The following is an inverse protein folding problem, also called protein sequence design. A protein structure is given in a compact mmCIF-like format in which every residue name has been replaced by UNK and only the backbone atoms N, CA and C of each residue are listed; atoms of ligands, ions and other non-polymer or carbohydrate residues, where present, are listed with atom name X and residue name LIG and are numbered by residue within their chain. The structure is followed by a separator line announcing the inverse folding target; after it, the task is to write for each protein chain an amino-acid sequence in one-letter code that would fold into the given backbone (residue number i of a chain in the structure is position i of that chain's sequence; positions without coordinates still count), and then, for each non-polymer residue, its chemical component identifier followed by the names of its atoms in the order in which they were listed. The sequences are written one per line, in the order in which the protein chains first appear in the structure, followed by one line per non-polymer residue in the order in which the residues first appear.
data_IF_867865855932
#
_entry.id   IF_867865855932
#
_cell.length_a   1.000
_cell.length_b   1.000
_cell.length_c   1.000
_cell.angle_alpha   90.00
_cell.angle_beta   90.00
_cell.angle_gamma   90.00
#
_symmetry.space_group_name_H-M   'P 1'
#
loop_
_entity.id
_entity.type
_entity.pdbx_description
1 polymer ?
#
# COMPACT_ATOMS: atom_id res chain seq x y z
N UNK A 1 -22.67 -2.44 -48.83
CA UNK A 1 -21.85 -3.33 -47.78
C UNK A 1 -20.72 -3.95 -47.52
N UNK A 2 -19.81 -3.48 -48.43
CA UNK A 2 -18.15 -3.57 -48.81
C UNK A 2 -17.55 -2.38 -47.75
N UNK A 3 -18.41 -1.34 -47.67
CA UNK A 3 -17.33 -0.43 -46.97
C UNK A 3 -17.37 -0.72 -45.52
N UNK A 4 -18.51 -1.00 -44.96
CA UNK A 4 -18.33 -1.09 -43.55
C UNK A 4 -17.77 -2.33 -43.07
N UNK A 5 -17.49 -3.17 -43.64
CA UNK A 5 -16.54 -4.07 -43.11
C UNK A 5 -15.28 -3.94 -42.97
N UNK A 6 -14.58 -3.29 -44.25
CA UNK A 6 -13.02 -2.35 -43.77
C UNK A 6 -12.83 -1.80 -42.96
N UNK A 7 -13.53 -0.86 -42.41
CA UNK A 7 -14.11 0.20 -41.10
C UNK A 7 -13.73 -1.16 -39.96
N UNK A 8 -14.40 -1.82 -39.91
CA UNK A 8 -14.24 -3.09 -38.40
C UNK A 8 -13.57 -3.77 -38.16
N UNK A 9 -12.89 -3.97 -39.66
CA UNK A 9 -11.24 -5.00 -39.51
C UNK A 9 -10.24 -3.47 -39.06
N UNK A 10 -10.77 -2.50 -39.62
CA UNK A 10 -9.33 -1.47 -39.68
C UNK A 10 -9.18 -1.20 -37.92
N UNK A 11 -10.46 -1.14 -37.06
CA UNK A 11 -10.87 -0.99 -35.47
C UNK A 11 -10.14 -2.05 -34.78
N UNK A 12 -10.25 -3.14 -35.65
CA UNK A 12 -9.94 -4.57 -34.65
C UNK A 12 -8.54 -4.70 -34.94
N UNK A 13 -7.83 -3.89 -36.24
CA UNK A 13 -6.03 -3.72 -36.19
C UNK A 13 -5.61 -3.42 -35.46
N UNK A 14 -6.46 -1.75 -35.27
CA UNK A 14 -6.00 -0.79 -33.91
C UNK A 14 -6.19 -1.32 -32.54
N UNK A 15 -6.92 -2.09 -32.23
CA UNK A 15 -7.01 -2.79 -30.89
C UNK A 15 -5.97 -3.84 -30.45
N UNK A 16 -5.39 -4.74 -31.31
CA UNK A 16 -4.35 -5.53 -31.28
C UNK A 16 -2.91 -4.84 -31.46
N UNK A 17 -3.17 -3.64 -31.43
CA UNK A 17 -1.78 -2.64 -31.97
C UNK A 17 -1.30 -1.94 -30.41
N UNK A 18 -2.03 -1.53 -29.87
CA UNK A 18 -2.27 -0.99 -28.89
C UNK A 18 -2.18 -2.02 -27.55
N UNK A 19 -2.38 -2.97 -27.58
CA UNK A 19 -2.23 -3.74 -26.53
C UNK A 19 -0.43 -4.73 -26.55
N UNK A 20 -0.26 -5.11 -28.21
CA UNK A 20 1.54 -4.82 -28.25
C UNK A 20 2.21 -4.18 -27.55
N UNK A 21 1.65 -2.73 -27.68
CA UNK A 21 2.08 -1.50 -27.30
C UNK A 21 2.80 -1.89 -26.23
N UNK A 22 1.80 -2.00 -25.65
CA UNK A 22 2.06 -1.55 -23.48
C UNK A 22 2.70 -3.20 -23.11
N UNK A 23 2.78 -4.28 -23.82
CA UNK A 23 3.61 -5.30 -23.03
C UNK A 23 5.00 -4.64 -23.98
N UNK A 24 5.21 -4.34 -24.78
CA UNK A 24 6.52 -3.99 -25.64
C UNK A 24 7.37 -2.76 -24.87
N UNK A 25 6.55 -1.68 -24.52
CA UNK A 25 6.89 -0.83 -23.60
C UNK A 25 7.51 -1.07 -22.01
N UNK A 26 6.90 -2.40 -21.81
CA UNK A 26 6.90 -2.70 -20.21
C UNK A 26 8.75 -3.47 -20.20
N UNK A 27 8.10 -4.96 -21.59
CA UNK A 27 9.50 -5.71 -21.46
C UNK A 27 10.80 -4.73 -22.05
N UNK A 28 10.71 -3.98 -22.92
CA UNK A 28 11.58 -2.85 -23.22
C UNK A 28 11.91 -2.35 -22.02
N UNK A 29 11.50 -1.57 -21.20
CA UNK A 29 11.92 -1.07 -19.62
C UNK A 29 12.43 -2.17 -18.62
N UNK A 30 11.48 -3.10 -18.75
CA UNK A 30 12.68 -4.12 -17.93
C UNK A 30 13.74 -4.84 -18.33
N UNK A 31 14.21 -4.81 -19.68
CA UNK A 31 15.43 -4.48 -20.07
C UNK A 31 16.28 -3.89 -19.96
N UNK A 32 15.60 -2.35 -19.45
CA UNK A 32 16.68 -1.80 -19.30
C UNK A 32 17.04 -1.59 -17.43
N UNK A 33 16.92 -2.29 -16.95
CA UNK A 33 16.84 -2.22 -15.37
C UNK A 33 17.62 -3.68 -15.30
N UNK A 34 18.08 -4.09 -14.30
CA UNK A 34 19.11 -4.77 -13.61
C UNK A 34 17.79 -5.96 -12.86
N UNK A 35 17.92 -7.17 -13.25
CA UNK A 35 17.22 -8.15 -13.55
C UNK A 35 17.53 -9.29 -12.55
N UNK A 36 17.06 -9.63 -11.29
CA UNK A 36 17.41 -10.80 -10.06
C UNK A 36 16.77 -12.15 -9.89
N UNK A 37 16.99 -13.15 -10.34
CA UNK A 37 15.94 -14.43 -10.31
C UNK A 37 16.21 -14.64 -8.67
N UNK A 38 15.65 -14.23 -8.04
CA UNK A 38 15.55 -14.48 -6.42
C UNK A 38 14.28 -13.58 -5.73
N UNK A 39 13.92 -14.18 -4.69
CA UNK A 39 13.22 -13.52 -3.53
C UNK A 39 13.61 -11.76 -3.04
N UNK A 40 13.33 -10.33 -3.50
CA UNK A 40 13.33 -9.72 -3.08
C UNK A 40 14.49 -9.76 -1.18
N UNK A 41 13.45 -9.89 -0.42
CA UNK A 41 14.05 -10.17 1.00
C UNK A 41 15.63 -10.76 0.49
N UNK A 42 15.82 -11.91 0.04
CA UNK A 42 17.10 -12.06 0.43
C UNK A 42 18.34 -11.04 0.04
N UNK A 43 18.04 -10.80 -0.73
CA UNK A 43 18.95 -9.46 -1.12
C UNK A 43 19.40 -8.19 -0.14
N UNK A 44 17.98 -8.03 0.48
CA UNK A 44 18.12 -6.99 1.05
C UNK A 44 17.30 -6.74 2.67
N UNK A 45 17.01 -7.89 3.15
CA UNK A 45 17.20 -8.63 4.39
C UNK A 45 18.17 -9.53 5.11
N UNK A 46 18.67 -8.59 6.06
CA UNK A 46 19.96 -9.10 7.08
C UNK A 46 19.55 -10.14 8.18
N UNK A 47 18.07 -10.02 8.62
CA UNK A 47 17.53 -10.91 9.79
C UNK A 47 16.14 -10.62 9.42
N UNK A 48 14.99 -11.64 10.11
CA UNK A 48 13.45 -11.46 10.56
C UNK A 48 13.25 -11.59 11.56
N UNK A 49 12.59 -10.63 12.56
CA UNK A 49 12.43 -10.75 13.99
C UNK A 49 10.94 -11.42 13.58
N UNK A 50 9.80 -12.26 14.79
CA UNK A 50 8.76 -12.50 14.88
C UNK A 50 7.73 -12.53 15.96
N UNK A 51 7.09 -11.56 15.71
CA UNK A 51 6.13 -10.95 17.02
C UNK A 51 4.55 -11.69 16.80
N UNK A 52 4.54 -12.45 17.72
CA UNK A 52 3.64 -12.84 18.40
C UNK A 52 2.22 -11.92 19.08
N UNK A 53 1.40 -11.83 18.01
CA UNK A 53 0.19 -11.24 18.91
C UNK A 53 -0.61 -11.83 19.61
N UNK A 54 -1.11 -11.22 20.82
CA UNK A 54 -1.83 -11.67 21.58
C UNK A 54 -3.06 -11.90 20.99
N UNK A 55 -3.99 -13.02 21.62
CA UNK A 55 -5.45 -13.28 21.40
C UNK A 55 -6.04 -13.77 22.75
N UNK A 56 -5.84 -13.35 24.28
CA UNK A 56 -6.76 -14.06 25.21
C UNK A 56 -7.63 -12.28 25.41
N UNK A 57 -8.01 -11.79 24.55
CA UNK A 57 -9.43 -11.21 24.70
C UNK A 57 -9.71 -10.55 22.97
N UNK A 58 -11.35 -10.84 22.97
CA UNK A 58 -12.12 -10.95 21.67
C UNK A 58 -11.52 -9.18 21.04
N UNK A 59 -11.12 -8.59 21.83
CA UNK A 59 -10.75 -7.20 20.94
C UNK A 59 -9.36 -7.25 20.26
N UNK A 60 -8.65 -8.28 20.89
CA UNK A 60 -7.39 -8.53 20.39
C UNK A 60 -6.99 -9.29 19.11
N UNK A 61 -8.29 -10.37 18.82
CA UNK A 61 -8.37 -10.93 17.58
C UNK A 61 -7.97 -10.48 16.18
N UNK A 62 -7.53 -10.28 15.31
CA UNK A 62 -7.77 -9.60 13.92
C UNK A 62 -8.09 -10.52 13.13
N UNK A 63 -9.02 -9.96 12.28
CA UNK A 63 -9.52 -10.20 10.93
C UNK A 63 -8.48 -10.39 9.75
N UNK A 64 -8.72 -9.77 8.76
CA UNK A 64 -7.54 -9.66 7.77
C UNK A 64 -6.68 -8.17 7.80
N UNK A 65 -5.18 -8.67 7.94
CA UNK A 65 -4.46 -7.13 8.37
C UNK A 65 -4.44 -6.90 6.75
N UNK A 66 -4.73 -5.14 7.20
CA UNK A 66 -4.65 -4.43 5.80
C UNK A 66 -3.84 -3.55 5.81
N UNK A 67 -2.93 -2.95 6.99
CA UNK A 67 -2.04 -2.19 7.17
C UNK A 67 -1.45 -1.99 8.34
N UNK A 68 0.13 -2.12 8.84
CA UNK A 68 0.93 -2.01 10.06
C UNK A 68 1.63 -1.25 10.28
N UNK A 69 1.25 0.39 10.98
CA UNK A 69 2.81 1.13 11.19
C UNK A 69 2.76 0.77 12.32
N UNK A 70 4.60 1.46 12.80
CA UNK A 70 5.22 1.00 13.56
C UNK A 70 5.64 2.36 14.28
N UNK A 71 5.15 3.26 15.50
CA UNK A 71 5.97 4.51 16.36
C UNK A 71 6.14 3.88 17.88
N UNK A 72 7.28 4.81 18.32
CA UNK A 72 6.89 4.96 19.79
C UNK A 72 7.03 3.06 20.46
N UNK A 73 7.63 2.01 20.22
CA UNK A 73 7.32 0.92 20.63
C UNK A 73 5.85 0.10 20.53
N UNK A 74 5.17 0.88 19.61
CA UNK A 74 3.59 0.56 19.18
C UNK A 74 3.54 0.03 17.86
N UNK A 75 3.23 -1.04 17.55
CA UNK A 75 2.08 -1.47 16.54
C UNK A 75 0.77 -1.08 16.68
N UNK A 76 0.39 -0.43 15.23
CA UNK A 76 -0.90 -0.10 14.96
C UNK A 76 -1.37 -0.94 13.60
N UNK A 77 -2.43 -1.88 13.96
CA UNK A 77 -2.68 -2.55 13.08
C UNK A 77 -4.29 -2.04 12.62
N UNK A 78 -4.55 -2.06 11.08
CA UNK A 78 -5.78 -1.92 10.96
C UNK A 78 -5.77 -3.48 9.98
N UNK A 79 -7.29 -4.13 10.20
CA UNK A 79 -7.88 -5.24 10.31
C UNK A 79 -9.41 -5.06 9.68
N UNK A 80 -9.85 -5.86 8.84
CA UNK A 80 -11.13 -6.12 8.45
C UNK A 80 -11.77 -7.00 9.30
N UNK A 81 -12.79 -6.88 9.90
CA UNK A 81 -13.68 -7.97 10.51
C UNK A 81 -14.17 -8.80 9.62
N UNK A 82 -14.15 -9.76 9.53
CA UNK A 82 -15.19 -10.97 8.93
C UNK A 82 -16.28 -11.21 9.66
N UNK A 83 -17.39 -10.10 10.13
CA UNK A 83 -18.53 -10.58 9.89
C UNK A 83 -19.50 -11.46 9.01
N UNK A 84 -19.36 -10.45 7.78
CA UNK A 84 -19.98 -10.99 6.53
C UNK A 84 -19.48 -10.09 5.35
N UNK A 85 -19.85 -10.46 4.17
CA UNK A 85 -18.81 -9.89 3.39
C UNK A 85 -19.97 -8.35 3.08
N UNK A 86 -21.06 -8.05 3.66
CA UNK A 86 -21.83 -7.24 3.76
C UNK A 86 -22.00 -6.57 4.83
N UNK A 87 -21.50 -6.86 6.17
CA UNK A 87 -20.79 -5.89 7.13
C UNK A 87 -19.70 -5.89 7.62
N UNK A 88 -18.46 -6.11 6.48
CA UNK A 88 -17.29 -5.67 7.06
C UNK A 88 -16.83 -4.34 7.89
N UNK A 89 -16.35 -4.26 8.53
CA UNK A 89 -16.04 -3.18 9.72
C UNK A 89 -14.42 -3.08 9.61
N UNK A 90 -13.57 -2.38 9.29
CA UNK A 90 -12.20 -2.11 9.72
C UNK A 90 -11.98 -1.23 11.12
N UNK A 91 -11.41 -1.96 11.63
CA UNK A 91 -10.85 -1.09 13.07
C UNK A 91 -9.27 -1.04 12.96
N UNK A 92 -9.12 -0.41 13.65
CA UNK A 92 -7.35 -0.17 14.34
C UNK A 92 -7.25 -0.95 15.48
N UNK A 93 -5.99 -1.73 15.74
CA UNK A 93 -5.99 -2.11 17.28
C UNK A 93 -4.14 -1.49 17.78
N UNK A 94 -3.98 -1.55 18.83
CA UNK A 94 -2.61 -0.96 19.00
C UNK A 94 -1.73 -2.73 19.48
N UNK A 95 -1.02 -2.50 19.60
CA UNK A 95 0.03 -3.77 20.30
C UNK A 95 1.08 -3.07 20.78
N UNK A 96 2.01 -3.63 21.88
CA UNK A 96 2.85 -3.48 22.24
C UNK A 96 4.30 -3.81 21.23
N UNK A 97 5.22 -3.88 21.72
CA UNK A 97 6.52 -4.08 20.77
C UNK A 97 6.43 -5.91 21.02
N UNK A 98 6.39 -6.18 22.03
CA UNK A 98 6.13 -7.80 22.51
C UNK A 98 5.11 -8.45 21.89
N UNK A 99 4.24 -7.93 21.29
CA UNK A 99 3.06 -8.70 20.54
C UNK A 99 1.61 -8.34 21.33
N UNK A 100 2.08 -7.68 23.17
CA UNK A 100 0.35 -7.54 23.92
C UNK A 100 -0.04 -6.30 23.44
N UNK A 101 -1.31 -7.16 23.35
CA UNK A 101 -2.91 -5.92 23.01
C UNK A 101 -2.84 -4.89 24.24
N UNK A 102 -3.02 -3.86 23.51
CA UNK A 102 -3.09 -2.78 24.90
C UNK A 102 -4.76 -1.85 24.33
N UNK A 103 -4.59 -1.65 23.20
CA UNK A 103 -6.05 -0.89 22.79
C UNK A 103 -6.70 -0.94 21.79
N UNK A 104 -7.72 -0.09 21.24
CA UNK A 104 -8.28 -0.18 20.17
C UNK A 104 -8.29 1.24 19.86
N UNK A 105 -8.30 1.84 19.19
CA UNK A 105 -8.29 3.27 18.07
C UNK A 105 -9.79 3.44 17.82
N UNK A 106 -10.55 4.42 18.30
CA UNK A 106 -11.93 4.58 17.93
C UNK A 106 -12.79 3.60 18.61
N UNK A 107 -14.16 3.86 17.38
CA UNK A 107 -15.28 2.97 17.47
C UNK A 107 -16.00 2.79 16.23
N UNK A 108 -16.53 2.25 15.80
CA UNK A 108 -17.30 2.17 14.60
C UNK A 108 -18.85 2.68 15.62
N UNK A 109 -19.49 4.07 14.63
CA UNK A 109 -20.81 4.66 15.07
C UNK A 109 -20.66 5.94 14.67
N UNK A 110 -21.74 6.91 15.25
CA UNK A 110 -22.72 8.00 14.95
C UNK A 110 -22.12 9.09 15.75
N UNK A 111 -21.43 8.92 17.36
CA UNK A 111 -21.21 9.62 17.96
C UNK A 111 -19.87 10.83 17.75
N UNK A 112 -19.80 11.95 18.47
CA UNK A 112 -18.68 12.87 17.79
C UNK A 112 -17.29 11.80 17.35
N UNK A 113 -17.37 11.47 18.55
CA UNK A 113 -15.60 10.52 18.91
C UNK A 113 -16.34 8.90 18.12
N UNK A 114 -16.80 8.64 17.03
CA UNK A 114 -17.04 7.70 16.73
C UNK A 114 -16.85 8.04 15.03
N UNK A 115 -16.36 6.79 14.21
CA UNK A 115 -16.54 7.15 12.48
C UNK A 115 -17.43 6.21 12.53
N UNK A 116 -17.77 6.24 11.03
CA UNK A 116 -18.68 5.98 10.30
C UNK A 116 -18.03 4.82 9.19
N UNK A 117 -16.97 5.05 9.01
CA UNK A 117 -16.24 4.00 8.01
C UNK A 117 -14.98 4.90 7.83
N UNK A 118 -13.88 4.79 7.43
CA UNK A 118 -12.49 5.15 6.98
C UNK A 118 -11.91 4.10 5.77
N UNK A 119 -11.17 4.88 4.93
CA UNK A 119 -10.48 4.04 3.97
C UNK A 119 -8.89 4.66 4.40
N UNK A 120 -8.60 5.69 5.26
CA UNK A 120 -7.28 6.10 5.13
C UNK A 120 -7.01 6.67 6.19
N UNK A 121 -5.73 5.54 6.94
CA UNK A 121 -5.12 6.52 8.34
C UNK A 121 -4.13 6.41 8.48
N UNK A 122 -3.39 7.40 9.05
CA UNK A 122 -2.07 7.66 9.27
C UNK A 122 -1.57 7.86 10.65
N UNK A 123 -0.24 7.99 10.95
CA UNK A 123 0.54 8.56 12.65
C UNK A 123 0.50 9.90 12.35
N UNK A 124 0.43 10.68 13.58
CA UNK A 124 1.08 11.67 13.95
C UNK A 124 2.42 11.15 15.16
N UNK A 125 3.39 11.17 14.52
CA UNK A 125 4.58 10.92 15.52
C UNK A 125 4.88 12.36 16.47
N UNK A 126 5.01 13.17 16.19
CA UNK A 126 5.22 14.15 16.86
C UNK A 126 3.90 14.92 18.22
N UNK A 127 2.93 14.42 17.63
CA UNK A 127 1.46 14.74 18.86
C UNK A 127 0.91 13.34 19.32
N UNK A 128 1.72 12.25 18.50
CA UNK A 128 1.32 10.76 19.71
C UNK A 128 -0.23 10.52 18.98
N UNK A 129 -0.26 10.75 18.01
CA UNK A 129 -1.80 10.61 17.19
C UNK A 129 -1.71 9.74 16.23
N UNK A 130 -3.59 9.23 16.29
CA UNK A 130 -3.73 8.06 15.57
C UNK A 130 -4.86 8.85 14.39
N UNK A 131 -4.40 9.77 13.20
CA UNK A 131 -5.48 10.18 12.12
C UNK A 131 -6.26 9.61 11.33
N UNK A 132 -7.77 9.60 11.35
CA UNK A 132 -8.60 8.79 10.83
C UNK A 132 -9.28 9.61 9.74
N UNK A 133 -9.44 9.32 8.70
CA UNK A 133 -10.24 10.07 7.75
C UNK A 133 -11.92 9.43 7.84
N UNK A 134 -12.97 10.34 7.98
CA UNK A 134 -14.13 9.73 8.29
C UNK A 134 -14.92 10.36 6.98
N UNK A 135 -14.77 9.33 5.93
CA UNK A 135 -15.40 9.68 4.37
C UNK A 135 -16.68 10.10 4.29
N UNK A 136 -17.69 9.97 5.73
CA UNK A 136 -18.78 10.31 5.26
C UNK A 136 -19.00 11.34 5.85
N UNK A 137 -18.19 11.95 7.02
CA UNK A 137 -18.48 13.69 7.32
C UNK A 137 -17.09 14.36 7.03
N UNK A 138 -16.86 14.37 6.15
CA UNK A 138 -15.72 15.37 5.75
C UNK A 138 -14.42 15.78 6.65
N UNK A 139 -13.86 14.87 7.48
CA UNK A 139 -13.15 15.06 8.56
C UNK A 139 -11.89 14.29 8.78
N UNK A 140 -11.17 14.29 9.71
CA UNK A 140 -10.40 13.52 10.18
C UNK A 140 -10.02 13.68 11.73
N UNK A 141 -10.65 12.22 11.96
CA UNK A 141 -10.77 12.19 13.85
C UNK A 141 -9.43 11.69 14.15
N UNK A 142 -9.13 12.35 15.42
CA UNK A 142 -7.25 12.30 15.63
C UNK A 142 -7.91 11.34 17.01
N UNK A 143 -6.79 10.67 17.55
CA UNK A 143 -7.18 9.98 18.65
C UNK A 143 -5.93 9.95 19.19
N UNK A 144 -5.30 9.83 20.25
CA UNK A 144 -3.95 9.22 20.77
C UNK A 144 -3.82 8.42 21.02
N UNK A 145 -2.21 7.67 21.01
CA UNK A 145 -2.20 6.30 21.31
C UNK A 145 -2.49 5.39 21.73
N UNK A 146 -2.94 5.66 23.18
CA UNK A 146 -4.08 5.09 24.18
C UNK A 146 -5.27 4.94 23.60
N UNK A 147 -6.04 5.41 22.46
CA UNK A 147 -7.32 5.61 22.13
C UNK A 147 -8.02 6.29 22.32
N UNK A 148 -8.10 7.58 23.18
CA UNK A 148 -8.47 8.51 23.78
C UNK A 148 -8.99 9.39 22.63
N UNK A 149 -10.08 10.13 23.08
CA UNK A 149 -10.18 11.27 21.18
C UNK A 149 -9.62 12.33 21.96
N UNK A 150 -8.62 12.88 21.18
CA UNK A 150 -7.73 13.93 20.94
C UNK A 150 -8.58 15.33 20.02
N UNK A 151 -9.46 14.87 19.23
CA UNK A 151 -9.96 15.80 18.57
C UNK A 151 -10.46 15.68 17.55
N UNK A 152 -11.23 16.35 16.24
CA UNK A 152 -11.59 16.31 14.72
C UNK A 152 -10.89 17.70 14.03
N UNK A 153 -10.74 17.47 13.09
CA UNK A 153 -10.42 18.66 11.94
C UNK A 153 -11.39 18.15 10.86
N UNK A 154 -12.20 19.43 10.93
CA UNK A 154 -13.12 19.40 9.70
C UNK A 154 -12.75 20.19 8.38
N UNK A 155 -12.90 19.35 7.53
CA UNK A 155 -12.45 20.33 5.70
C UNK A 155 -13.97 20.29 5.34
N UNK A 156 -14.07 21.49 4.63
CA UNK A 156 -14.74 22.78 4.25
C UNK A 156 -14.93 21.77 2.93
N UNK A 157 -15.02 20.58 2.10
CA UNK A 157 -15.19 19.72 1.14
C UNK A 157 -15.39 18.33 1.32
N UNK A 158 -16.04 17.84 0.53
CA UNK A 158 -16.24 16.34 0.05
C UNK A 158 -15.28 15.99 -0.36
N UNK A 159 -14.57 15.62 0.23
CA UNK A 159 -13.58 14.74 -0.54
C UNK A 159 -12.84 13.09 0.20
N UNK A 160 -13.66 12.38 -1.08
CA UNK A 160 -13.96 11.11 -1.11
C UNK A 160 -12.20 10.42 -1.28
N UNK A 161 -12.09 10.55 0.27
CA UNK A 161 -10.29 10.27 0.69
C UNK A 161 -10.75 8.56 0.42
N UNK A 162 -9.16 8.17 -0.62
CA UNK A 162 -9.03 6.42 -0.51
C UNK A 162 -8.14 6.50 0.30
N UNK A 163 -7.36 7.57 0.99
CA UNK A 163 -5.99 7.13 1.76
C UNK A 163 -5.40 8.61 2.03
N UNK A 164 -5.02 8.22 3.78
CA UNK A 164 -4.67 9.85 4.29
C UNK A 164 -3.03 9.49 4.70
N UNK A 165 -2.67 10.17 4.18
CA UNK A 165 -0.92 10.63 4.59
C UNK A 165 -0.61 11.51 5.33
N UNK A 166 0.27 11.38 6.48
CA UNK A 166 0.72 12.44 7.04
C UNK A 166 2.21 12.54 6.81
N UNK A 167 3.03 13.69 6.66
CA UNK A 167 4.38 14.33 6.40
C UNK A 167 4.36 15.65 6.83
N UNK A 168 5.52 16.20 7.23
CA UNK A 168 6.28 17.28 7.48
C UNK A 168 5.11 18.47 7.96
N UNK A 169 4.21 17.89 9.12
CA UNK A 169 3.34 18.63 9.31
C UNK A 169 2.13 18.65 8.25
N UNK A 170 1.75 18.29 7.22
CA UNK A 170 0.86 18.15 6.69
C UNK A 170 0.57 16.92 6.58
N UNK A 171 -1.10 17.15 5.61
CA UNK A 171 -2.20 16.39 5.89
C UNK A 171 -2.22 15.71 4.27
N UNK A 172 -1.82 14.96 3.84
CA UNK A 172 -1.99 14.36 2.30
C UNK A 172 -3.23 13.54 2.25
N UNK A 173 -4.70 13.79 1.35
CA UNK A 173 -5.24 13.17 1.17
C UNK A 173 -5.42 12.47 -0.60
N UNK A 174 -5.35 11.13 -0.68
CA UNK A 174 -5.60 11.12 -2.03
C UNK A 174 -7.17 10.80 -2.03
N UNK A 175 -7.53 11.82 -3.11
CA UNK A 175 -9.10 11.71 -3.64
C UNK A 175 -9.29 10.67 -4.88
N UNK A 176 -10.48 9.62 -4.43
CA UNK A 176 -10.62 9.05 -5.24
C UNK A 176 -10.99 9.33 -6.41
N UNK A 177 -12.17 9.98 -6.24
CA UNK A 177 -13.42 10.93 -7.70
C UNK A 177 -13.18 12.49 -7.31
N UNK A 178 -12.73 12.68 -9.03
CA UNK A 178 -12.98 14.07 -9.35
C UNK A 178 -13.99 14.43 -8.61
N UNK A 179 -14.30 16.00 -7.83
CA UNK A 179 -15.52 16.37 -8.17
C UNK A 179 -15.25 18.03 -9.03
N UNK A 180 -16.44 18.71 -9.55
CA UNK A 180 -16.53 19.71 -10.12
C UNK A 180 -15.94 21.26 -9.85
N UNK A 181 -14.76 20.94 -8.67
CA UNK A 181 -14.03 21.65 -8.29
C UNK A 181 -12.33 21.32 -9.02
N UNK A 182 -12.59 20.35 -9.60
CA UNK A 182 -11.39 19.96 -10.38
C UNK A 182 -10.17 18.94 -8.98
N UNK A 183 -10.72 19.09 -7.71
CA UNK A 183 -10.00 18.21 -7.19
C UNK A 183 -9.82 16.47 -7.37
N UNK A 184 -9.40 16.33 -8.38
CA UNK A 184 -8.84 15.21 -8.67
C UNK A 184 -7.91 13.60 -8.21
N UNK A 185 -6.85 14.87 -7.24
CA UNK A 185 -5.92 14.21 -7.04
C UNK A 185 -5.23 13.67 -5.71
N UNK A 186 -4.43 14.79 -4.90
CA UNK A 186 -3.92 14.60 -3.36
C UNK A 186 -4.55 15.93 -3.10
N UNK A 187 -5.38 16.14 -2.43
CA UNK A 187 -5.54 17.70 -1.28
C UNK A 187 -4.41 17.44 0.11
N UNK A 188 -4.21 18.98 -0.23
CA UNK A 188 -2.94 19.13 1.16
C UNK A 188 -3.47 20.03 1.81
N UNK A 189 -3.72 19.30 2.80
CA UNK A 189 -4.19 20.29 4.32
C UNK A 189 -3.14 20.81 5.23
N UNK A 190 -3.13 21.35 6.15
CA UNK A 190 -2.85 21.79 6.95
C UNK A 190 -2.51 20.79 8.34
N UNK A 191 -2.00 21.18 9.69
CA UNK A 191 -2.14 20.61 10.48
C UNK A 191 -3.70 21.09 11.47
N UNK A 192 -4.33 22.19 10.82
CA UNK A 192 -5.32 22.78 11.41
C UNK A 192 -6.56 22.10 10.48
N UNK A 193 -6.51 21.36 9.42
CA UNK A 193 -7.17 20.63 8.52
C UNK A 193 -7.84 21.94 7.69
N UNK A 194 -7.09 23.04 7.41
CA UNK A 194 -7.13 23.88 6.16
C UNK A 194 -6.78 23.85 5.17
N UNK A 195 -6.80 23.92 4.18
CA UNK A 195 -6.76 23.63 2.88
C UNK A 195 -5.54 24.47 2.04
N UNK A 196 -4.72 23.50 1.89
CA UNK A 196 -3.36 24.29 1.38
C UNK A 196 -3.21 24.28 -0.10
N UNK A 197 -3.39 23.04 -0.60
CA UNK A 197 -2.79 23.04 -1.87
C UNK A 197 -3.56 22.37 -2.98
N UNK A 198 -3.57 21.86 -3.89
CA UNK A 198 -3.82 20.59 -4.62
C UNK A 198 -2.96 20.29 -5.74
N UNK A 199 -2.24 19.13 -5.70
CA UNK A 199 -1.27 18.21 -6.40
C UNK A 199 -1.69 17.98 -7.73
N UNK A 200 -2.34 18.87 -8.26
CA UNK A 200 -3.01 18.55 -9.85
C UNK A 200 -1.75 18.14 -10.61
N UNK A 201 -1.80 16.59 -10.84
CA UNK A 201 -1.19 16.33 -12.02
C UNK A 201 -1.91 15.04 -13.05
N UNK A 202 -2.88 15.42 -13.03
CA UNK A 202 -3.50 13.85 -13.69
C UNK A 202 -3.50 13.84 -14.98
N UNK A 203 -2.43 13.73 -15.43
CA UNK A 203 -2.77 13.47 -17.24
C UNK A 203 -3.97 12.58 -17.67
N UNK A 204 -4.55 11.88 -17.17
CA UNK A 204 -5.59 10.84 -17.42
C UNK A 204 -6.70 10.97 -16.36
N UNK A 205 -8.33 11.50 -17.20
CA UNK A 205 -9.03 11.14 -16.29
C UNK A 205 -9.66 9.74 -16.53
N UNK A 206 -9.66 8.72 -15.98
CA UNK A 206 -10.60 7.29 -15.93
C UNK A 206 -12.13 7.39 -15.26
N UNK A 207 -13.13 6.99 -16.01
CA UNK A 207 -14.16 6.85 -15.32
C UNK A 207 -14.21 5.78 -14.63
N UNK A 208 -12.83 4.98 -14.24
CA UNK A 208 -12.97 3.67 -13.69
C UNK A 208 -12.99 3.61 -12.28
N UNK A 209 -14.46 3.81 -11.74
CA UNK A 209 -14.61 4.39 -10.49
C UNK A 209 -14.19 3.11 -9.51
N UNK A 210 -13.67 1.87 -10.26
CA UNK A 210 -13.37 0.73 -9.52
C UNK A 210 -11.49 0.06 -9.27
N UNK A 211 -11.10 1.18 -9.32
CA UNK A 211 -10.08 0.68 -9.19
C UNK A 211 -9.15 0.91 -8.19
N UNK A 212 -9.10 -0.15 -7.54
CA UNK A 212 -7.99 -0.15 -5.95
C UNK A 212 -6.81 0.79 -6.56
N UNK A 213 -7.03 2.03 -5.99
CA UNK A 213 -5.90 2.85 -6.01
C UNK A 213 -4.51 2.04 -5.40
N UNK A 214 -3.45 2.10 -5.77
CA UNK A 214 -2.04 2.04 -5.14
C UNK A 214 -1.86 2.00 -3.81
N UNK A 215 -2.00 1.20 -2.91
CA UNK A 215 -1.76 1.13 -1.39
C UNK A 215 -0.52 1.51 -1.03
N UNK A 216 -0.68 2.41 -0.63
CA UNK A 216 0.95 2.98 0.56
C UNK A 216 0.27 2.38 1.46
N UNK A 217 1.52 1.19 1.76
CA UNK A 217 1.87 0.76 2.90
C UNK A 217 2.47 1.27 4.33
N UNK A 218 3.24 2.53 4.15
CA UNK A 218 4.09 2.52 5.20
C UNK A 218 3.85 4.13 5.44
N UNK A 219 4.16 4.48 6.39
CA UNK A 219 4.56 6.11 6.88
C UNK A 219 5.40 6.82 6.06
N UNK A 220 5.50 8.05 5.79
CA UNK A 220 6.43 8.76 4.93
C UNK A 220 7.72 8.36 5.74
N UNK A 221 8.83 8.36 4.89
CA UNK A 221 10.21 8.52 5.96
C UNK A 221 10.72 10.04 5.96
N UNK A 222 11.37 10.62 6.67
CA UNK A 222 11.69 11.51 6.70
C UNK A 222 11.18 12.97 5.99
N UNK A 223 9.51 13.11 6.09
CA UNK A 223 8.84 14.21 5.90
C UNK A 223 8.72 14.46 3.77
N UNK A 224 8.95 13.31 3.40
CA UNK A 224 9.05 13.01 2.20
C UNK A 224 7.85 11.59 1.85
N UNK A 225 6.62 11.82 1.21
CA UNK A 225 5.78 11.42 0.77
C UNK A 225 6.29 10.41 -0.43
N UNK A 226 6.31 9.42 -0.49
CA UNK A 226 6.65 8.67 -2.02
C UNK A 226 5.21 7.90 -2.29
N UNK A 227 4.97 8.81 -3.58
CA UNK A 227 3.54 8.02 -4.36
C UNK A 227 3.48 7.92 -5.67
N UNK A 228 2.81 6.95 -6.14
CA UNK A 228 2.83 6.35 -6.91
C UNK A 228 1.10 6.17 -7.26
N UNK A 229 1.07 6.81 -9.02
CA UNK A 229 -0.64 7.10 -9.54
C UNK A 229 -1.00 5.73 -10.01
N UNK A 230 -1.46 5.51 -10.02
CA UNK A 230 -2.60 4.70 -11.24
C UNK A 230 -2.18 5.00 -12.72
N UNK A 231 -1.88 4.47 -13.60
CA UNK A 231 -1.55 4.51 -14.95
C UNK A 231 -0.39 5.46 -15.09
N UNK A 232 0.20 5.83 -14.24
CA UNK A 232 1.40 6.58 -14.60
C UNK A 232 2.45 5.85 -14.32
N UNK A 233 4.07 6.79 -15.05
CA UNK A 233 5.32 6.10 -15.10
C UNK A 233 6.03 6.97 -14.00
N UNK A 234 5.34 7.50 -13.33
CA UNK A 234 6.54 8.10 -12.43
C UNK A 234 6.21 7.59 -11.02
N UNK A 235 7.15 7.72 -9.64
CA UNK A 235 6.98 7.68 -8.90
C UNK A 235 7.04 9.33 -8.13
N UNK A 236 6.33 9.92 -7.38
CA UNK A 236 5.52 10.83 -7.29
C UNK A 236 7.13 11.31 -5.71
N UNK A 237 7.84 12.12 -5.20
CA UNK A 237 7.80 12.75 -4.09
C UNK A 237 7.67 13.79 -3.76
N UNK A 238 6.38 14.00 -2.81
CA UNK A 238 5.81 15.02 -2.29
C UNK A 238 6.26 15.31 -0.66
N UNK A 239 6.74 17.07 -1.05
CA UNK A 239 7.35 17.43 0.10
C UNK A 239 6.82 18.86 0.57
N UNK A 240 6.61 19.15 1.51
CA UNK A 240 5.85 20.81 1.85
C UNK A 240 4.74 20.68 1.11
N UNK A 241 3.98 19.97 0.55
CA UNK A 241 2.38 20.46 0.04
C UNK A 241 2.58 20.42 -1.46
N UNK A 242 3.99 20.25 -1.82
CA UNK A 242 4.53 20.40 -3.26
C UNK A 242 5.04 18.76 -4.34
N UNK A 243 4.97 18.82 -5.16
CA UNK A 243 5.72 17.94 -6.16
C UNK A 243 7.17 17.87 -5.82
N UNK A 244 7.99 17.23 -5.02
CA UNK A 244 9.67 18.09 -5.16
C UNK A 244 10.54 17.02 -5.88
N UNK A 245 9.61 16.37 -6.76
CA UNK A 245 10.46 15.47 -7.46
C UNK A 245 9.32 14.06 -8.37
N UNK A 246 9.89 14.32 -10.06
CA UNK A 246 9.41 12.94 -10.13
C UNK A 246 10.44 12.03 -10.27
N UNK A 247 10.20 10.46 -10.34
CA UNK A 247 11.51 9.34 -10.37
C UNK A 247 10.43 8.76 -11.71
N UNK A 248 11.20 8.55 -12.58
CA UNK A 248 10.60 7.82 -14.07
C UNK A 248 10.71 6.34 -13.79
N UNK A 249 9.96 5.63 -13.83
CA UNK A 249 9.82 3.99 -13.34
C UNK A 249 9.72 3.46 -14.94
N UNK A 250 11.01 2.66 -15.66
CA UNK A 250 11.23 2.72 -16.75
C UNK A 250 10.14 1.73 -17.15
N UNK A 251 9.98 0.90 -16.53
CA UNK A 251 9.13 -1.01 -16.81
C UNK A 251 7.57 -0.53 -17.16
N UNK A 252 7.38 0.98 -16.58
CA UNK A 252 5.88 0.70 -16.44
C UNK A 252 5.26 1.71 -17.88
N UNK A 253 4.05 1.15 -18.29
CA UNK A 253 3.33 1.35 -19.66
C UNK A 253 3.05 3.30 -19.61
N UNK A 254 3.25 4.35 -20.19
CA UNK A 254 2.75 5.51 -20.24
C UNK A 254 1.64 5.74 -20.95
N UNK A 255 0.62 5.85 -20.34
CA UNK A 255 -0.84 5.66 -20.83
C UNK A 255 -0.88 7.01 -21.37
N UNK A 256 -1.72 7.71 -22.76
CA UNK A 256 -2.10 8.80 -23.11
C UNK A 256 -3.90 8.53 -22.53
N UNK A 257 -4.28 10.15 -22.86
CA UNK A 257 -5.53 10.25 -22.37
C UNK A 257 -6.95 9.64 -23.45
N UNK A 258 -6.19 9.42 -24.90
CA UNK A 258 -6.77 8.86 -25.41
C UNK A 258 -7.05 7.31 -25.25
N UNK A 259 -5.72 6.34 -24.22
CA UNK A 259 -6.31 5.02 -23.75
C UNK A 259 -6.75 4.97 -22.67
N UNK A 260 -6.91 6.05 -22.00
CA UNK A 260 -7.88 6.12 -20.74
C UNK A 260 -9.77 5.76 -21.35
N UNK A 261 -9.97 6.16 -22.42
CA UNK A 261 -11.48 6.19 -22.64
C UNK A 261 -11.51 4.13 -23.22
N UNK A 262 -10.25 3.79 -23.27
CA UNK A 262 -10.35 2.58 -23.84
C UNK A 262 -9.96 1.39 -22.70
N UNK A 263 -9.73 1.64 -21.60
CA UNK A 263 -9.43 0.77 -20.49
C UNK A 263 -10.84 0.50 -20.04
N UNK A 264 -10.73 -0.75 -20.16
CA UNK A 264 -11.74 -1.52 -19.29
C UNK A 264 -11.31 -2.36 -18.44
N UNK A 265 -11.92 -3.52 -17.18
CA UNK A 265 -11.32 -4.11 -16.21
C UNK A 265 -10.74 -5.50 -16.71
N UNK A 266 -11.36 -5.76 -18.17
CA UNK A 266 -10.81 -7.35 -18.65
C UNK A 266 -9.57 -6.63 -19.78
N UNK A 267 -8.91 -5.90 -19.84
CA UNK A 267 -7.73 -5.57 -20.44
C UNK A 267 -6.52 -5.61 -19.93
N UNK A 268 -5.48 -5.99 -20.90
CA UNK A 268 -4.44 -6.85 -20.20
C UNK A 268 -3.72 -5.80 -19.79
N UNK A 269 -3.68 -4.40 -19.92
CA UNK A 269 -2.91 -3.31 -19.33
C UNK A 269 -3.56 -3.37 -18.19
N UNK A 270 -4.29 -4.20 -17.14
CA UNK A 270 -4.64 -4.15 -15.93
C UNK A 270 -3.73 -5.18 -15.46
N UNK A 271 -2.60 -5.55 -16.09
CA UNK A 271 -1.70 -6.75 -15.73
C UNK A 271 -0.07 -5.84 -15.11
N UNK A 272 0.00 -4.39 -15.68
CA UNK A 272 0.96 -3.79 -15.06
C UNK A 272 0.58 -2.62 -14.37
N UNK A 273 -0.38 -2.99 -13.64
CA UNK A 273 -1.03 -1.75 -12.59
C UNK A 273 -0.18 -2.56 -10.82
N UNK A 274 0.37 -1.63 -10.54
CA UNK A 274 0.95 -1.40 -9.28
C UNK A 274 -0.06 -1.80 -8.03
N UNK A 275 -0.06 -2.67 -7.31
CA UNK A 275 -0.87 -2.71 -6.36
C UNK A 275 -0.75 -2.56 -4.88
N UNK A 276 0.48 -2.15 -4.59
CA UNK A 276 1.36 -1.74 -3.44
C UNK A 276 2.72 -0.74 -3.20
N UNK A 277 2.95 -0.17 -2.75
CA UNK A 277 4.33 0.62 -2.25
C UNK A 277 4.89 0.28 -1.00
N UNK A 278 5.57 0.40 -0.94
CA UNK A 278 6.25 0.41 0.55
C UNK A 278 7.29 1.20 0.27
N UNK A 279 7.67 2.53 1.48
CA UNK A 279 8.61 3.40 1.58
C UNK A 279 9.67 3.16 3.11
N UNK A 280 10.46 3.06 2.69
CA UNK A 280 11.53 2.90 3.88
C UNK A 280 12.62 3.62 3.70
N UNK A 281 14.12 4.36 4.76
CA UNK A 281 14.60 5.07 4.52
C UNK A 281 15.27 5.46 3.05
N UNK A 282 15.93 3.76 2.68
CA UNK A 282 16.77 3.75 1.82
C UNK A 282 16.48 3.04 0.55
N UNK A 283 15.38 2.58 0.34
CA UNK A 283 14.62 1.76 -0.61
C UNK A 283 12.71 2.53 -0.58
N UNK A 284 12.72 2.14 -2.13
CA UNK A 284 10.71 2.22 -2.46
C UNK A 284 10.59 0.53 -3.17
N UNK A 285 9.99 -0.22 -2.15
CA UNK A 285 9.51 -1.22 -2.68
C UNK A 285 8.20 -1.31 -3.66
N UNK A 286 8.11 -1.35 -4.94
CA UNK A 286 6.57 -1.64 -5.47
C UNK A 286 6.61 -2.97 -5.94
N UNK A 287 5.03 -3.84 -5.75
CA UNK A 287 4.77 -4.90 -6.54
C UNK A 287 3.17 -4.47 -7.56
N UNK A 288 3.63 -4.98 -8.36
CA UNK A 288 2.61 -5.31 -9.61
C UNK A 288 1.36 -6.48 -9.29
N UNK A 289 0.52 -6.33 -9.55
CA UNK A 289 -0.66 -7.16 -9.59
C UNK A 289 -0.79 -8.41 -10.07
N UNK A 290 -0.52 -8.11 -11.61
CA UNK A 290 0.17 -9.15 -12.36
C UNK A 290 1.25 -8.46 -13.70
N UNK A 291 2.22 -9.33 -13.23
CA UNK A 291 3.24 -9.22 -14.94
C UNK A 291 2.92 -10.57 -15.76
N UNK A 292 3.03 -10.49 -17.24
CA UNK A 292 2.72 -10.74 -17.96
C UNK A 292 3.99 -11.83 -17.99
N UNK A 293 5.58 -11.20 -17.24
CA UNK A 293 6.64 -11.89 -16.87
C UNK A 293 6.57 -12.08 -15.61
N UNK A 294 7.71 -13.07 -15.29
CA UNK A 294 8.26 -13.87 -13.90
C UNK A 294 9.11 -12.41 -12.81
N UNK A 295 8.66 -11.17 -12.89
CA UNK A 295 9.05 -10.24 -12.32
C UNK A 295 7.84 -9.73 -11.77
N UNK A 296 7.93 -9.46 -10.62
CA UNK A 296 6.90 -9.11 -9.57
C UNK A 296 6.82 -7.80 -8.33
N UNK A 297 8.17 -7.83 -7.91
CA UNK A 297 8.53 -7.07 -7.18
C UNK A 297 9.84 -6.15 -7.40
N UNK A 298 9.39 -5.10 -7.46
CA UNK A 298 10.48 -3.86 -8.01
C UNK A 298 11.11 -2.72 -7.24
N UNK A 299 12.60 -2.95 -6.59
CA UNK A 299 13.08 -1.84 -5.87
C UNK A 299 13.70 -0.54 -6.42
N UNK A 300 13.26 0.42 -5.52
CA UNK A 300 13.89 1.33 -6.30
C UNK A 300 15.17 1.93 -5.11
N UNK A 301 16.08 1.66 -5.04
CA UNK A 301 17.69 2.45 -4.53
C UNK A 301 17.51 3.61 -4.48
N UNK A 302 17.30 4.47 -3.27
CA UNK A 302 17.19 5.93 -3.15
C UNK A 302 18.42 6.29 -3.70
N UNK A 303 19.31 5.73 -2.57
CA UNK A 303 20.90 6.42 -2.82
C UNK A 303 21.24 5.77 -4.33
N UNK A 304 21.08 4.81 -5.36
CA UNK A 304 21.76 4.68 -6.07
C UNK A 304 20.91 5.28 -7.48
N UNK A 305 19.73 5.57 -7.07
CA UNK A 305 19.05 6.20 -7.71
C UNK A 305 18.68 4.93 -9.23
N UNK A 306 18.13 3.82 -8.78
CA UNK A 306 17.92 2.70 -9.86
C UNK A 306 16.98 1.87 -9.53
N UNK A 307 16.33 1.49 -10.60
CA UNK A 307 14.78 0.58 -10.24
C UNK A 307 15.98 -0.97 -10.27
N UNK A 308 15.29 -2.38 -9.62
CA UNK A 308 16.08 -3.91 -9.95
C UNK A 308 14.76 -4.18 -9.85
N UNK A 309 14.76 -5.39 -10.93
CA UNK A 309 13.19 -6.23 -10.72
C UNK A 309 13.58 -7.49 -9.99
N UNK A 310 12.79 -8.08 -9.40
CA UNK A 310 12.96 -9.76 -8.44
C UNK A 310 11.92 -10.39 -8.98
N UNK A 311 12.28 -11.72 -9.48
CA UNK A 311 11.27 -12.55 -9.81
C UNK A 311 9.88 -13.41 -8.47
N UNK A 312 10.55 -13.36 -7.38
CA UNK A 312 9.97 -13.38 -6.01
C UNK A 312 9.69 -14.81 -5.87
N UNK A 313 11.08 -15.64 -6.64
CA UNK A 313 10.97 -16.96 -6.82
C UNK A 313 11.07 -17.66 -5.03
N UNK A 314 10.54 -18.53 -5.35
CA UNK A 314 10.34 -19.47 -3.78
C UNK A 314 11.12 -20.40 -3.77
N UNK A 315 12.11 -20.95 -5.08
CA UNK A 315 12.74 -21.92 -5.01
C UNK A 315 14.15 -21.66 -3.71
N UNK A 316 14.70 -22.55 -3.36
CA UNK A 316 15.63 -22.65 -2.07
C UNK A 316 15.99 -21.52 -1.44
N UNK A 317 14.40 -20.54 -0.75
CA UNK A 317 13.89 -20.12 0.83
C UNK A 317 15.30 -20.26 1.87
N UNK A 318 15.83 -19.15 1.71
CA UNK A 318 16.74 -19.41 3.30
C UNK A 318 16.52 -18.76 4.49
N UNK A 319 14.92 -18.26 4.08
CA UNK A 319 14.31 -17.25 4.69
C UNK A 319 12.92 -17.44 5.23
N UNK A 320 12.58 -16.82 6.13
CA UNK A 320 10.89 -17.16 6.20
C UNK A 320 10.18 -16.00 5.72
N UNK A 321 9.28 -16.39 4.38
CA UNK A 321 8.43 -15.28 3.76
C UNK A 321 7.26 -14.75 4.05
N UNK A 322 6.73 -13.72 3.87
CA UNK A 322 5.68 -13.71 4.94
C UNK A 322 4.37 -13.84 3.67
N UNK A 323 3.24 -14.06 4.47
CA UNK A 323 2.02 -14.14 3.49
C UNK A 323 1.70 -13.01 2.61
N UNK A 324 1.94 -11.68 3.37
CA UNK A 324 1.73 -10.63 2.50
C UNK A 324 2.86 -9.41 3.48
N UNK A 325 2.91 -8.51 2.60
CA UNK A 325 3.65 -7.15 2.87
C UNK A 325 2.25 -6.39 3.54
N UNK A 326 2.42 -6.04 4.86
CA UNK A 326 1.60 -5.23 5.46
C UNK A 326 2.12 -3.33 5.72
N UNK A 327 3.28 -3.36 5.79
CA UNK A 327 3.89 -2.04 6.35
C UNK A 327 4.95 -1.67 6.42
N UNK A 328 5.91 -1.01 6.96
CA UNK A 328 7.03 -0.84 7.38
C UNK A 328 6.93 -0.04 8.50
N UNK A 329 8.22 -0.07 9.42
CA UNK A 329 8.45 0.76 10.59
C UNK A 329 9.72 1.22 10.31
N UNK A 330 9.77 2.19 11.31
CA UNK A 330 10.53 3.47 10.99
C UNK A 330 12.05 2.74 10.48
N UNK A 331 13.03 3.57 9.70
CA UNK A 331 14.48 3.89 9.46
C UNK A 331 14.23 2.32 8.11
N UNK A 332 14.57 1.09 7.85
CA UNK A 332 15.21 0.55 7.09
C UNK A 332 14.01 -1.02 7.64
N UNK A 333 12.90 -1.30 8.10
CA UNK A 333 11.92 -2.11 8.28
C UNK A 333 11.06 -2.39 7.51
N UNK A 334 10.76 -3.67 6.86
CA UNK A 334 9.71 -4.19 6.26
C UNK A 334 8.17 -4.93 6.89
N UNK A 335 7.65 -4.65 7.28
CA UNK A 335 6.86 -5.66 8.13
C UNK A 335 6.12 -6.53 7.31
N UNK A 336 6.08 -8.06 7.38
CA UNK A 336 4.68 -8.94 6.85
C UNK A 336 3.97 -9.33 7.78
N UNK A 337 3.14 -9.88 7.12
CA UNK A 337 2.22 -10.90 8.15
C UNK A 337 2.32 -12.43 7.71
N UNK A 338 1.96 -12.96 8.95
CA UNK A 338 2.17 -14.70 8.69
C UNK A 338 0.77 -15.29 9.22
N UNK A 339 -0.11 -16.03 9.24
CA UNK A 339 -0.71 -16.69 10.12
C UNK A 339 -0.85 -18.29 10.19
N UNK A 340 -1.34 -18.92 11.12
CA UNK A 340 -1.07 -20.17 11.54
C UNK A 340 -0.56 -21.14 10.04
N UNK A 341 -1.87 -21.15 9.47
CA UNK A 341 -1.88 -22.68 8.30
C UNK A 341 -0.82 -21.82 7.44
N UNK A 342 -0.48 -20.88 7.22
CA UNK A 342 0.81 -20.99 6.11
C UNK A 342 1.95 -21.13 6.68
N UNK A 343 1.95 -20.68 8.35
CA UNK A 343 3.47 -21.46 8.64
C UNK A 343 3.12 -22.91 8.70
N UNK A 344 2.34 -23.27 9.01
CA UNK A 344 1.89 -24.73 9.11
C UNK A 344 2.61 -25.81 7.84
N UNK A 345 2.19 -25.10 6.70
CA UNK A 345 2.66 -25.07 5.48
C UNK A 345 4.03 -25.07 4.83
N UNK A 346 4.45 -24.00 5.21
CA UNK A 346 6.21 -23.73 5.19
C UNK A 346 6.72 -24.28 5.80
N UNK A 347 6.39 -25.00 7.10
CA UNK A 347 7.11 -26.72 8.04
C UNK A 347 7.27 -27.28 7.39
N UNK A 348 6.31 -28.08 6.33
CA UNK A 348 5.72 -28.98 5.69
C UNK A 348 6.59 -29.09 4.64
N UNK A 349 7.13 -27.81 4.05
CA UNK A 349 7.76 -28.00 2.58
C UNK A 349 9.21 -28.48 3.22
N UNK A 350 9.51 -28.42 1.64
CA UNK A 350 11.60 -29.04 1.52
C UNK A 350 11.86 -27.35 1.62
N UNK A 351 11.54 -26.21 2.13
CA UNK A 351 12.45 -25.19 2.01
C UNK A 351 13.93 -25.54 3.30
N UNK A 352 14.84 -24.77 2.93
CA UNK A 352 16.11 -24.93 4.00
C UNK A 352 15.93 -23.94 4.81
N UNK A 353 15.23 -24.25 5.40
CA UNK A 353 14.92 -23.34 6.82
C UNK A 353 16.14 -23.48 7.86
N UNK A 354 16.79 -22.53 8.30
CA UNK A 354 17.47 -23.13 9.86
C UNK A 354 16.84 -23.66 11.22
N UNK A 355 17.37 -24.34 12.00
CA UNK A 355 16.39 -24.71 13.07
C UNK A 355 15.64 -23.36 14.23
N UNK A 356 16.27 -22.36 13.85
CA UNK A 356 16.16 -21.19 14.30
C UNK A 356 14.56 -20.38 13.62
N UNK A 357 14.94 -20.47 12.11
CA UNK A 357 13.43 -20.47 11.88
C UNK A 357 12.26 -21.41 11.78
N UNK A 358 12.78 -22.80 11.97
CA UNK A 358 11.70 -23.55 11.70
C UNK A 358 10.99 -23.35 13.20
N UNK A 359 12.19 -23.05 14.28
CA UNK A 359 11.30 -22.91 16.00
C UNK A 359 10.20 -21.73 15.68
N UNK A 360 10.54 -20.52 14.86
CA UNK A 360 9.72 -19.17 14.55
C UNK A 360 8.72 -19.47 13.94
N UNK A 361 8.45 -20.36 13.09
CA UNK A 361 7.33 -21.26 12.34
C UNK A 361 6.26 -21.83 13.22
N UNK A 362 7.02 -22.36 14.50
CA UNK A 362 6.25 -23.60 14.70
C UNK A 362 5.25 -22.60 15.81
N UNK A 363 6.16 -21.04 16.46
CA UNK A 363 5.28 -20.46 17.19
C UNK A 363 4.27 -19.73 16.69
N UNK A 364 4.48 -19.58 15.38
CA UNK A 364 3.55 -18.84 14.67
C UNK A 364 2.37 -20.11 14.44
N UNK A 365 2.42 -21.26 13.53
CA UNK A 365 1.51 -22.12 13.74
C UNK A 365 0.68 -22.48 14.82
N UNK A 366 1.01 -22.33 15.98
CA UNK A 366 0.38 -22.20 17.43
C UNK A 366 -0.28 -21.27 17.86
N UNK A 367 -0.10 -20.02 16.78
CA UNK A 367 -0.83 -19.07 16.77
C UNK A 367 -2.70 -18.91 17.08
N UNK A 368 -3.40 -18.15 17.79
CA UNK A 368 -4.63 -18.02 17.06
C UNK A 368 -4.26 -16.74 15.85
N UNK A 369 -3.98 -15.95 16.37
CA UNK A 369 -3.90 -14.65 15.76
C UNK A 369 -2.82 -14.40 14.57
N UNK A 370 -2.53 -13.62 13.69
CA UNK A 370 -1.82 -13.24 12.55
C UNK A 370 -0.65 -12.95 13.42
N UNK A 371 0.61 -13.48 12.99
CA UNK A 371 1.66 -12.85 13.64
C UNK A 371 2.67 -11.91 12.57
N UNK A 372 3.41 -11.41 13.06
CA UNK A 372 4.12 -9.99 12.32
C UNK A 372 5.79 -10.54 12.00
N UNK A 373 6.38 -10.04 10.93
CA UNK A 373 7.61 -10.93 10.76
C UNK A 373 7.99 -9.62 10.49
N UNK A 374 8.98 -9.14 10.81
CA UNK A 374 9.68 -7.64 11.03
C UNK A 374 11.28 -8.35 10.23
N UNK A 375 11.29 -7.40 8.70
CA UNK A 375 12.63 -7.59 8.21
C UNK A 375 13.27 -6.54 8.15
N UNK A 376 14.56 -6.91 8.89
CA UNK A 376 15.86 -6.04 8.92
C UNK A 376 16.40 -5.51 7.91
N UNK A 377 16.32 -4.46 7.36
CA UNK A 377 17.38 -4.38 6.07
C UNK A 377 18.36 -3.89 6.03
N UNK A 378 19.39 -4.07 4.91
CA UNK A 378 20.70 -3.97 5.07
C UNK A 378 20.99 -2.28 4.89
#
# INVERSE_FOLDING_TARGET
MKSKVKTVLLSLLLFVSCTESYQNQFKKGLDSIDKVDAHFISAYSDSVDVVILDSDTVNALLGNVTKVLYDDGHYFISHDTQANINDTKQLIVVFDENGKFECQIGRFGRARNEFNGFRGWALDPANKEVLISDIYRSRIIRYKYDGSFAGELEYSELLNANQLFYAGGDLYLQVLIPNDKGLDDIAVLNDEGKFRNVIKDRKIQTEIFMMPGIRELSNPSNDTLYHLRSFDNYLYALHDGAVARKIPIPFLPSLSAEDSERINMDSKIMEYIPSYGIDTKDYYFLSLSRSGENYRMFVYEKRNKKWIAYTNSTSNLDFIPPFKFVGSADKNVIIGVMNAPTANSWLESNANFTPADRAKLKAIGGSENASLLIYHLK
#
